data_IF_908568798690
#
_entry.id   IF_908568798690
#
_cell.length_a   1.000
_cell.length_b   1.000
_cell.length_c   1.000
_cell.angle_alpha   90.00
_cell.angle_beta   90.00
_cell.angle_gamma   90.00
#
_symmetry.space_group_name_H-M   'P 1'
#
loop_
_entity.id
_entity.type
_entity.pdbx_description
1 polymer ?
#
# COMPACT_ATOMS: atom_id res chain seq x y z
N UNK A 1 -1.32 -20.02 22.08
CA UNK A 1 -1.63 -19.13 21.45
C UNK A 1 -0.12 -19.62 20.23
N UNK A 2 -0.86 -19.59 18.57
CA UNK A 2 -0.09 -19.86 17.35
C UNK A 2 0.53 -18.57 17.28
N UNK A 3 1.69 -18.81 17.28
CA UNK A 3 2.54 -17.54 17.00
C UNK A 3 1.81 -17.02 15.42
N UNK A 4 1.93 -15.58 15.23
CA UNK A 4 1.25 -15.41 14.06
C UNK A 4 2.88 -15.81 12.81
N UNK A 5 2.59 -15.42 11.24
CA UNK A 5 3.37 -15.37 10.61
C UNK A 5 3.70 -14.35 10.13
N UNK A 6 4.80 -13.97 9.92
CA UNK A 6 5.38 -12.45 8.83
C UNK A 6 5.92 -12.96 7.77
N UNK A 7 5.21 -12.09 6.18
CA UNK A 7 6.37 -11.80 5.38
C UNK A 7 7.40 -10.82 5.27
N UNK A 8 8.45 -10.87 5.36
CA UNK A 8 9.11 -9.53 4.91
C UNK A 8 9.58 -9.34 3.14
N UNK A 9 9.95 -8.53 2.72
CA UNK A 9 10.05 -8.01 1.21
C UNK A 9 11.10 -7.62 1.36
N UNK A 10 12.15 -7.78 1.24
CA UNK A 10 13.44 -6.65 0.99
C UNK A 10 13.89 -6.40 -0.37
N UNK A 11 13.71 -5.16 -0.52
CA UNK A 11 14.19 -4.74 -2.04
C UNK A 11 15.76 -5.11 -2.12
N UNK A 12 16.00 -5.50 -3.43
CA UNK A 12 17.76 -5.68 -3.77
C UNK A 12 17.97 -4.43 -4.43
N UNK A 13 17.26 -3.23 -4.51
CA UNK A 13 17.78 -2.17 -5.01
C UNK A 13 16.15 -1.30 -5.81
N UNK A 14 16.79 0.06 -6.19
CA UNK A 14 15.35 0.45 -6.29
C UNK A 14 14.56 0.21 -7.06
N UNK A 15 12.91 0.43 -6.29
CA UNK A 15 11.26 -0.33 -6.43
C UNK A 15 10.92 0.57 -8.04
N UNK A 16 10.28 -0.08 -8.37
CA UNK A 16 9.22 0.33 -9.65
C UNK A 16 7.87 -0.06 -9.20
N UNK A 17 7.46 1.01 -8.19
CA UNK A 17 6.17 0.72 -8.17
C UNK A 17 4.97 1.28 -8.62
N UNK A 18 3.83 1.05 -9.21
CA UNK A 18 3.13 1.45 -10.38
C UNK A 18 2.52 2.59 -10.31
N UNK A 19 2.90 3.77 -11.52
CA UNK A 19 2.26 4.88 -11.19
C UNK A 19 0.89 5.12 -12.00
N UNK A 20 -0.10 5.82 -10.97
CA UNK A 20 -1.18 6.69 -11.78
C UNK A 20 -0.64 7.39 -12.97
N UNK A 21 -1.68 7.33 -14.40
CA UNK A 21 -0.97 8.06 -15.51
C UNK A 21 -0.79 9.71 -15.39
N UNK A 22 -1.23 10.11 -14.05
CA UNK A 22 -1.32 11.47 -13.85
C UNK A 22 -0.04 12.18 -13.97
N UNK A 23 0.28 12.51 -14.76
CA UNK A 23 0.98 13.93 -14.89
C UNK A 23 0.50 15.23 -14.81
N UNK A 24 0.97 16.14 -13.18
CA UNK A 24 0.57 16.99 -12.58
C UNK A 24 0.74 17.78 -13.67
N UNK A 25 -0.32 19.38 -13.99
CA UNK A 25 0.28 20.44 -15.03
C UNK A 25 1.92 21.01 -14.69
N UNK A 26 2.68 20.71 -14.18
CA UNK A 26 4.12 20.64 -14.25
C UNK A 26 4.43 19.23 -14.62
N UNK A 27 5.38 19.16 -15.83
CA UNK A 27 5.88 18.55 -16.26
C UNK A 27 5.38 17.32 -17.46
N UNK A 28 5.26 17.50 -18.88
CA UNK A 28 5.34 16.41 -19.75
C UNK A 28 6.04 15.34 -19.31
N UNK A 29 5.92 14.41 -18.79
CA UNK A 29 6.77 12.79 -18.39
C UNK A 29 7.58 12.60 -16.94
N UNK A 30 6.78 12.98 -16.30
CA UNK A 30 7.41 12.13 -14.76
C UNK A 30 6.41 11.28 -14.68
N UNK A 31 6.45 10.21 -14.60
CA UNK A 31 5.52 8.93 -14.12
C UNK A 31 5.67 8.98 -12.64
N UNK A 32 4.45 9.20 -11.57
CA UNK A 32 4.66 9.24 -10.20
C UNK A 32 4.86 7.97 -9.93
N UNK A 33 5.80 7.29 -9.23
CA UNK A 33 5.69 5.95 -8.46
C UNK A 33 4.62 6.23 -7.13
N UNK A 34 4.18 5.02 -6.82
CA UNK A 34 3.41 4.85 -5.24
C UNK A 34 4.86 4.81 -4.25
N UNK A 35 5.07 5.48 -3.26
CA UNK A 35 5.72 4.67 -1.98
C UNK A 35 5.58 3.26 -1.35
N UNK A 36 4.66 2.66 -1.68
CA UNK A 36 4.69 1.27 -0.72
C UNK A 36 3.74 0.24 -2.27
N UNK A 37 4.35 -0.80 -2.27
CA UNK A 37 3.62 -1.90 -3.07
C UNK A 37 1.59 -1.65 -2.60
N UNK A 38 1.20 -2.30 -3.95
CA UNK A 38 -0.14 -2.37 -3.66
C UNK A 38 -0.66 -3.43 -3.11
N UNK A 39 -1.73 -3.83 -2.41
CA UNK A 39 -2.17 -5.39 -1.96
C UNK A 39 -2.53 -5.99 -3.34
N UNK A 40 -2.63 -5.91 -4.07
CA UNK A 40 -2.72 -6.57 -5.78
C UNK A 40 -1.67 -6.87 -6.05
N UNK A 41 -0.32 -6.48 -5.72
CA UNK A 41 0.94 -6.68 -6.11
C UNK A 41 1.31 -7.33 -5.12
N UNK A 42 0.97 -7.82 -4.01
CA UNK A 42 1.29 -9.03 -2.73
C UNK A 42 0.86 -9.98 -3.20
N UNK A 43 -0.63 -9.99 -3.31
CA UNK A 43 -1.59 -10.98 -4.14
C UNK A 43 -0.73 -11.59 -5.12
N UNK A 44 -0.53 -11.18 -6.57
CA UNK A 44 -0.22 -11.69 -7.35
C UNK A 44 1.38 -12.31 -6.43
N UNK A 45 2.31 -12.18 -5.92
CA UNK A 45 3.38 -12.39 -5.63
C UNK A 45 3.13 -13.43 -4.57
N UNK A 46 1.88 -14.04 -3.94
CA UNK A 46 1.20 -14.97 -3.25
C UNK A 46 0.99 -16.04 -4.67
N UNK A 47 0.12 -15.55 -5.01
CA UNK A 47 -0.46 -16.59 -6.40
C UNK A 47 0.56 -17.16 -6.89
N UNK A 48 1.77 -16.23 -7.39
CA UNK A 48 2.90 -16.94 -7.92
C UNK A 48 3.81 -17.94 -7.28
N UNK A 49 3.85 -17.97 -5.95
CA UNK A 49 5.02 -18.20 -5.53
C UNK A 49 3.81 -19.74 -5.05
N UNK A 50 2.37 -19.88 -4.84
CA UNK A 50 1.85 -20.88 -4.88
C UNK A 50 1.14 -21.34 -6.06
N UNK A 51 2.24 -21.38 -7.00
CA UNK A 51 1.49 -21.71 -8.15
C UNK A 51 0.55 -22.06 -9.07
N UNK A 52 -0.42 -20.94 -8.47
CA UNK A 52 -1.35 -20.46 -8.61
C UNK A 52 -1.66 -20.47 -10.01
N UNK A 53 -2.42 -20.65 -11.45
CA UNK A 53 -3.07 -20.51 -12.39
C UNK A 53 -4.27 -20.24 -12.59
N UNK A 54 -4.48 -18.62 -13.25
CA UNK A 54 -5.75 -18.05 -13.35
C UNK A 54 -6.45 -18.76 -14.39
N UNK A 55 -7.50 -18.59 -14.78
CA UNK A 55 -8.71 -19.32 -16.24
C UNK A 55 -8.62 -18.00 -16.69
N UNK A 56 -8.97 -17.67 -17.64
CA UNK A 56 -8.73 -16.43 -18.66
C UNK A 56 -10.42 -16.30 -18.73
N UNK A 57 -11.41 -16.53 -18.57
CA UNK A 57 -12.47 -16.55 -18.51
C UNK A 57 -13.21 -15.96 -17.40
N UNK A 58 -12.59 -17.06 -16.43
CA UNK A 58 -12.98 -16.36 -14.97
C UNK A 58 -12.63 -14.77 -14.59
N UNK A 59 -11.28 -14.64 -15.28
CA UNK A 59 -10.75 -13.24 -14.99
C UNK A 59 -11.12 -12.55 -15.61
N UNK A 60 -11.97 -12.20 -16.84
CA UNK A 60 -12.54 -11.49 -17.84
C UNK A 60 -13.76 -11.06 -17.27
N UNK A 61 -14.37 -12.38 -16.72
CA UNK A 61 -16.01 -12.28 -15.98
C UNK A 61 -15.66 -11.46 -14.25
N UNK A 62 -14.14 -11.63 -13.43
CA UNK A 62 -14.09 -10.62 -12.76
C UNK A 62 -14.03 -9.37 -12.56
N UNK A 63 -15.09 -8.36 -12.57
CA UNK A 63 -15.06 -6.88 -12.62
C UNK A 63 -13.25 -6.40 -12.01
N UNK A 64 -12.78 -7.11 -11.16
CA UNK A 64 -11.64 -6.66 -10.45
C UNK A 64 -10.21 -7.08 -11.82
N UNK A 65 -10.78 -7.84 -12.66
CA UNK A 65 -9.79 -8.61 -13.21
C UNK A 65 -8.80 -9.23 -13.03
N UNK A 66 -9.25 -10.10 -12.05
CA UNK A 66 -8.14 -11.33 -11.29
C UNK A 66 -8.08 -11.28 -10.11
N UNK A 67 -8.10 -10.16 -9.50
CA UNK A 67 -8.14 -10.02 -7.95
C UNK A 67 -8.78 -10.72 -7.13
N UNK A 68 -10.35 -10.94 -6.99
CA UNK A 68 -11.41 -11.42 -6.74
C UNK A 68 -11.25 -12.73 -6.80
N UNK A 69 -10.78 -13.27 -8.02
CA UNK A 69 -10.67 -15.07 -8.17
C UNK A 69 -9.70 -15.30 -7.64
N UNK A 70 -8.31 -14.79 -7.89
CA UNK A 70 -7.25 -15.01 -6.86
C UNK A 70 -7.19 -15.10 -5.00
N UNK A 71 -7.84 -13.60 -4.81
CA UNK A 71 -8.47 -14.02 -3.45
C UNK A 71 -9.40 -14.71 -2.91
N UNK A 72 -10.14 -15.39 -3.68
CA UNK A 72 -11.08 -16.24 -3.31
C UNK A 72 -10.58 -18.09 -3.15
N UNK A 73 -9.30 -18.36 -4.59
CA UNK A 73 -8.62 -19.44 -4.66
C UNK A 73 -7.71 -19.69 -3.31
N UNK A 74 -7.02 -18.28 -2.88
CA UNK A 74 -6.37 -18.36 -2.16
C UNK A 74 -6.78 -18.43 -0.62
N UNK A 75 -8.30 -17.80 -0.37
CA UNK A 75 -8.90 -17.96 0.80
C UNK A 75 -10.12 -19.07 1.45
N UNK A 76 -10.02 -19.55 0.01
CA UNK A 76 -10.98 -21.10 -0.02
C UNK A 76 -11.85 -20.88 1.14
N UNK A 77 -12.68 -19.77 0.94
CA UNK A 77 -14.25 -19.27 1.74
C UNK A 77 -13.68 -19.04 3.09
N UNK A 78 -12.30 -18.46 3.71
CA UNK A 78 -12.17 -18.15 4.90
C UNK A 78 -12.82 -16.50 5.12
N UNK A 79 -13.63 -16.25 5.89
CA UNK A 79 -13.67 -14.85 6.43
C UNK A 79 -12.76 -14.35 6.36
N UNK A 80 -11.10 -14.73 6.86
CA UNK A 80 -10.32 -13.60 6.96
C UNK A 80 -9.35 -12.41 6.07
N UNK A 81 -8.65 -11.84 6.14
CA UNK A 81 -8.28 -11.28 5.08
C UNK A 81 -6.57 -12.26 4.91
N UNK A 82 -5.71 -12.42 3.21
CA UNK A 82 -4.83 -12.42 3.20
C UNK A 82 -3.68 -11.95 3.80
N UNK A 83 -3.34 -10.80 4.21
CA UNK A 83 -1.84 -10.30 4.47
C UNK A 83 -2.81 -8.52 5.39
N UNK A 84 -2.04 -8.08 6.23
CA UNK A 84 -2.33 -6.76 7.09
C UNK A 84 -1.48 -6.09 7.13
N UNK A 85 -0.82 -4.76 6.76
CA UNK A 85 0.05 -4.18 6.63
C UNK A 85 0.25 -3.30 5.32
N UNK A 86 1.33 -2.75 4.52
CA UNK A 86 2.76 -3.19 5.26
C UNK A 86 3.02 -1.91 6.65
N UNK A 87 3.74 -2.74 7.54
CA UNK A 87 4.87 -1.88 8.40
C UNK A 87 6.66 -1.97 7.67
N UNK A 88 7.28 -0.68 7.40
CA UNK A 88 8.20 -0.77 7.20
C UNK A 88 9.26 -1.47 8.25
N UNK A 89 10.43 -2.27 8.36
CA UNK A 89 11.45 -1.64 9.21
C UNK A 89 12.58 -1.27 8.53
N UNK A 90 13.40 0.03 8.82
CA UNK A 90 14.34 0.42 8.63
C UNK A 90 15.58 0.30 9.54
N UNK A 91 16.30 0.09 8.95
CA UNK A 91 17.92 -0.37 9.65
C UNK A 91 18.60 0.81 9.40
N UNK A 92 18.97 1.87 10.49
CA UNK A 92 19.87 2.71 10.38
C UNK A 92 21.40 2.52 9.85
N UNK A 93 22.09 2.84 8.67
CA UNK A 93 23.01 2.95 8.50
C UNK A 93 24.10 3.00 9.26
N UNK A 94 24.42 3.66 10.53
CA UNK A 94 25.62 3.97 11.35
C UNK A 94 24.89 3.15 12.89
N UNK A 95 23.39 3.72 13.21
CA UNK A 95 23.22 2.95 14.65
C UNK A 95 22.90 1.23 14.76
N UNK A 96 22.78 0.74 13.06
CA UNK A 96 22.20 -0.53 13.38
C UNK A 96 20.89 -0.85 14.41
N UNK A 97 20.45 0.43 14.52
CA UNK A 97 19.31 0.35 15.11
C UNK A 97 17.92 0.09 13.61
N UNK A 98 17.27 -0.71 14.67
CA UNK A 98 15.77 -1.14 13.80
C UNK A 98 14.64 -0.26 14.06
N UNK A 99 13.92 0.52 13.24
CA UNK A 99 12.91 1.06 13.61
C UNK A 99 11.65 0.62 12.83
N UNK A 100 10.70 0.53 13.34
CA UNK A 100 9.41 0.24 12.62
C UNK A 100 8.71 1.89 12.12
N UNK A 101 8.55 1.57 11.43
CA UNK A 101 7.63 2.96 10.67
C UNK A 101 6.24 2.10 9.86
N UNK A 102 5.26 3.43 9.67
CA UNK A 102 4.19 3.43 8.35
C UNK A 102 4.70 4.86 7.45
N UNK A 103 3.64 4.52 6.63
CA UNK A 103 3.47 5.92 5.31
C UNK A 103 2.49 6.60 6.04
N UNK A 104 3.07 7.89 5.44
CA UNK A 104 1.90 9.13 5.63
C UNK A 104 2.20 9.53 4.00
N UNK A 105 1.04 9.35 3.70
CA UNK A 105 1.23 10.16 2.12
C UNK A 105 0.41 11.85 2.43
N UNK A 106 1.43 12.78 2.34
CA UNK A 106 0.67 14.24 2.37
C UNK A 106 0.96 14.74 1.18
N UNK A 107 -0.48 14.93 -0.13
CA UNK A 107 -0.59 14.95 -1.20
C UNK A 107 0.61 14.00 -1.92
N UNK A 108 1.49 14.60 -2.88
CA UNK A 108 2.29 13.58 -4.09
C UNK A 108 3.54 13.33 -2.82
N UNK A 109 3.84 13.55 -1.35
CA UNK A 109 5.09 13.10 -0.71
C UNK A 109 4.62 12.06 0.30
N UNK A 110 5.66 11.12 0.40
CA UNK A 110 5.46 10.56 1.03
C UNK A 110 6.60 10.34 2.60
N UNK A 111 6.10 10.28 3.85
CA UNK A 111 7.36 10.48 4.97
C UNK A 111 6.77 9.13 5.31
N UNK A 112 8.05 8.83 6.17
CA UNK A 112 8.27 7.78 6.92
C UNK A 112 8.33 8.17 8.28
N UNK A 113 6.99 7.56 8.96
CA UNK A 113 6.85 7.59 10.31
C UNK A 113 7.11 7.11 11.67
N UNK A 114 8.25 6.86 12.46
CA UNK A 114 8.68 5.82 13.49
C UNK A 114 6.97 5.52 14.02
N UNK A 115 7.03 4.42 14.29
CA UNK A 115 6.04 3.89 15.59
C UNK A 115 6.22 3.21 16.56
N UNK A 116 5.93 4.30 17.66
CA UNK A 116 5.67 3.86 18.89
C UNK A 116 4.74 4.30 19.64
N UNK A 117 4.02 4.39 21.17
CA UNK A 117 3.17 4.51 21.99
C UNK A 117 3.08 6.14 22.19
N UNK A 118 4.30 6.36 22.01
CA UNK A 118 4.04 8.49 22.31
C UNK A 118 3.76 9.28 21.01
N UNK A 119 3.98 7.94 20.18
CA UNK A 119 3.47 8.90 18.99
C UNK A 119 2.16 8.61 18.56
N UNK A 120 1.33 6.98 18.55
CA UNK A 120 0.04 6.94 19.41
C UNK A 120 -0.90 7.71 19.74
N UNK A 121 -0.17 7.93 20.76
CA UNK A 121 -0.75 9.00 22.04
C UNK A 121 -0.85 9.97 21.50
N UNK A 122 0.36 11.05 20.79
CA UNK A 122 -0.06 12.26 19.76
C UNK A 122 -0.82 12.38 18.82
N UNK A 123 -1.00 11.38 17.87
CA UNK A 123 -1.70 11.58 16.88
C UNK A 123 -2.91 10.99 17.72
N UNK A 124 -3.59 10.37 17.97
CA UNK A 124 -4.98 10.41 19.01
C UNK A 124 -5.20 11.33 19.48
N UNK A 125 -4.21 12.42 20.21
CA UNK A 125 -5.06 13.58 21.07
C UNK A 125 -5.11 14.90 20.26
N UNK A 126 -3.61 15.11 19.33
CA UNK A 126 -3.47 16.30 18.86
C UNK A 126 -4.22 15.92 17.41
N UNK A 127 -4.27 15.13 16.21
CA UNK A 127 -4.19 15.19 14.98
C UNK A 127 -3.07 15.60 14.43
N UNK A 128 -1.62 15.34 15.45
CA UNK A 128 -0.76 16.04 14.27
C UNK A 128 0.75 15.20 14.56
N UNK A 129 1.65 14.75 13.73
CA UNK A 129 3.31 13.92 13.72
C UNK A 129 4.23 14.80 14.07
N UNK A 130 4.54 15.18 15.22
CA UNK A 130 6.08 15.82 15.06
C UNK A 130 7.27 15.53 14.41
N UNK A 131 7.65 16.52 13.90
CA UNK A 131 8.95 16.09 12.89
C UNK A 131 10.27 15.18 13.84
N UNK A 132 10.19 15.35 14.84
CA UNK A 132 11.19 14.25 15.37
C UNK A 132 11.27 12.57 15.19
N UNK A 133 9.89 12.44 14.98
CA UNK A 133 9.06 11.49 14.93
C UNK A 133 9.57 10.71 13.42
N UNK A 134 9.46 11.52 12.32
CA UNK A 134 9.41 11.34 10.87
C UNK A 134 11.65 11.06 11.01
N UNK A 135 11.16 9.43 10.26
CA UNK A 135 12.75 8.60 10.20
C UNK A 135 13.12 8.79 8.74
N UNK A 136 12.38 9.53 7.40
CA UNK A 136 13.06 9.32 6.73
C UNK A 136 11.88 10.01 5.52
N UNK A 137 11.55 9.51 3.96
CA UNK A 137 10.98 9.86 3.44
C UNK A 137 11.19 9.31 1.77
N UNK A 138 10.16 9.43 0.59
CA UNK A 138 10.32 8.73 -0.36
C UNK A 138 10.85 10.09 -1.40
N UNK A 139 11.59 9.41 -2.53
CA UNK A 139 12.35 10.31 -3.51
C UNK A 139 12.01 9.34 -4.64
N UNK A 140 11.40 10.43 -5.57
CA UNK A 140 11.27 9.56 -6.89
C UNK A 140 13.19 9.91 -7.37
N UNK A 141 13.51 8.67 -8.02
CA UNK A 141 14.79 8.73 -8.79
C UNK A 141 14.16 8.08 -10.40
N UNK A 142 14.67 8.89 -11.06
CA UNK A 142 14.58 9.07 -12.80
C UNK A 142 15.89 8.52 -13.18
N UNK A 143 15.41 7.70 -14.04
CA UNK A 143 16.54 7.38 -14.83
C UNK A 143 16.28 7.22 -16.49
N UNK A 144 17.09 7.62 -17.02
CA UNK A 144 16.81 7.57 -18.81
C UNK A 144 17.72 6.40 -19.28
N UNK A 145 16.47 6.19 -20.31
CA UNK A 145 16.84 4.76 -20.85
C UNK A 145 16.37 4.81 -22.77
N UNK A 146 17.54 4.28 -23.55
CA UNK A 146 17.21 4.24 -24.22
C UNK A 146 17.57 2.38 -25.08
N UNK A 147 16.95 2.52 -26.11
CA UNK A 147 17.07 0.93 -27.39
C UNK A 147 18.08 0.94 -28.09
N UNK A 148 18.63 0.45 -28.10
CA UNK A 148 19.41 0.45 -29.82
C UNK A 148 19.14 -0.51 -30.76
N UNK A 149 19.11 0.16 -31.98
CA UNK A 149 18.90 -0.88 -33.31
C UNK A 149 19.22 -2.19 -32.96
N UNK A 150 20.01 -2.65 -32.62
CA UNK A 150 20.74 -3.85 -32.56
C UNK A 150 19.36 -4.98 -31.83
N UNK A 151 18.71 -4.12 -30.62
CA UNK A 151 17.89 -5.05 -29.82
C UNK A 151 16.48 -4.94 -30.08
N UNK A 152 16.49 -4.13 -31.55
CA UNK A 152 15.06 -4.45 -32.64
C UNK A 152 15.23 -4.56 -33.47
N UNK A 153 15.89 -4.63 -34.92
CA UNK A 153 16.39 -4.85 -36.17
C UNK A 153 16.73 -6.04 -36.12
N UNK A 154 17.67 -6.50 -35.20
CA UNK A 154 18.93 -7.66 -34.96
C UNK A 154 19.91 -7.52 -36.12
N UNK A 155 19.91 -6.29 -36.95
CA UNK A 155 21.26 -5.73 -37.81
C UNK A 155 22.13 -5.24 -36.91
N UNK A 156 23.79 -5.42 -37.22
CA UNK A 156 24.59 -4.82 -36.26
C UNK A 156 24.95 -3.53 -36.75
N UNK A 157 23.48 -2.60 -35.63
CA UNK A 157 24.24 -1.21 -35.98
C UNK A 157 23.65 -0.46 -34.46
N UNK A 158 25.08 -0.42 -33.87
CA UNK A 158 24.60 0.46 -32.25
C UNK A 158 24.33 2.13 -31.95
N UNK A 159 23.40 2.16 -33.18
CA UNK A 159 22.84 3.39 -32.69
C UNK A 159 21.38 3.74 -31.98
N UNK A 160 20.73 4.68 -31.42
CA UNK A 160 19.63 4.46 -31.03
C UNK A 160 18.42 4.26 -31.81
N UNK A 161 17.45 3.65 -31.18
CA UNK A 161 16.63 3.30 -32.11
C UNK A 161 15.40 4.69 -32.75
N UNK A 162 15.01 4.85 -33.54
CA UNK A 162 14.38 6.29 -33.20
C UNK A 162 12.73 5.94 -32.32
N UNK A 163 12.69 7.16 -31.47
CA UNK A 163 11.16 6.59 -30.84
C UNK A 163 12.07 5.74 -29.65
N UNK A 164 13.02 5.14 -29.36
CA UNK A 164 12.97 4.26 -27.86
C UNK A 164 13.79 5.08 -27.24
N UNK A 165 13.57 6.43 -27.00
CA UNK A 165 14.08 7.01 -25.80
C UNK A 165 13.18 6.72 -24.20
N UNK A 166 13.38 6.63 -23.46
CA UNK A 166 12.37 6.68 -22.13
C UNK A 166 13.47 6.87 -21.20
N UNK A 167 11.80 7.35 -19.88
CA UNK A 167 12.25 7.57 -18.97
C UNK A 167 11.48 6.60 -17.75
N UNK A 168 12.42 6.55 -16.87
CA UNK A 168 11.90 5.51 -15.81
C UNK A 168 11.81 6.09 -14.43
N UNK A 169 10.79 6.16 -13.14
CA UNK A 169 10.65 6.52 -12.32
C UNK A 169 11.01 5.54 -11.27
N UNK A 170 12.06 5.68 -10.60
CA UNK A 170 11.76 4.47 -9.67
C UNK A 170 11.70 4.99 -7.88
N UNK A 171 11.60 3.92 -6.70
CA UNK A 171 10.87 4.49 -5.45
C UNK A 171 12.61 4.35 -4.84
N UNK A 172 13.07 5.57 -4.28
CA UNK A 172 14.46 5.13 -3.28
C UNK A 172 13.62 6.02 -2.11
N UNK A 173 14.13 5.00 -1.12
CA UNK A 173 14.01 5.17 0.66
C UNK A 173 15.13 6.01 1.15
N UNK A 174 14.92 6.95 1.37
CA UNK A 174 16.40 7.91 2.43
C UNK A 174 15.88 8.88 3.34
N UNK A 175 16.89 9.14 4.07
CA UNK A 175 16.81 9.56 5.33
C UNK A 175 16.37 10.95 5.32
N UNK A 176 16.27 11.78 6.50
CA UNK A 176 16.52 12.85 6.09
C UNK A 176 17.45 14.04 5.46
N UNK A 177 18.51 13.33 5.43
CA UNK A 177 19.76 14.12 4.73
C UNK A 177 20.24 12.89 3.74
N UNK A 178 18.68 12.71 2.88
CA UNK A 178 18.57 12.20 1.77
C UNK A 178 20.16 10.93 1.12
N UNK A 179 20.14 10.24 2.12
CA UNK A 179 20.92 9.03 2.16
C UNK A 179 20.20 8.03 2.66
N UNK A 180 20.50 6.83 1.02
CA UNK A 180 19.35 5.84 1.14
C UNK A 180 19.56 4.93 2.30
N UNK A 181 18.08 4.59 2.38
CA UNK A 181 17.78 3.55 3.65
C UNK A 181 17.91 2.32 3.17
N UNK A 182 17.87 1.11 3.57
CA UNK A 182 17.91 -0.08 3.62
C UNK A 182 16.99 -0.90 4.27
N UNK A 183 15.33 -0.92 3.59
CA UNK A 183 14.07 -1.20 3.95
C UNK A 183 13.86 -2.80 3.75
N UNK A 184 12.83 -3.06 4.70
CA UNK A 184 12.16 -4.03 4.74
C UNK A 184 10.39 -3.87 4.76
N UNK A 185 9.71 -4.48 3.85
CA UNK A 185 7.70 -4.43 4.00
C UNK A 185 7.85 -5.57 4.96
N UNK A 186 7.19 -5.24 5.87
CA UNK A 186 6.72 -6.67 7.14
C UNK A 186 5.36 -6.65 6.69
N UNK A 187 4.62 -7.70 6.57
CA UNK A 187 3.09 -8.36 6.58
C UNK A 187 2.60 -9.11 7.12
N UNK A 188 1.92 -8.91 8.58
CA UNK A 188 1.26 -10.27 8.89
C UNK A 188 0.44 -11.17 7.34
N UNK A 189 0.97 -12.23 7.69
CA UNK A 189 -0.02 -13.21 6.62
C UNK A 189 -0.82 -14.27 7.62
N UNK A 190 -2.42 -13.78 7.49
CA UNK A 190 -3.23 -14.22 7.86
C UNK A 190 -3.19 -15.96 7.73
N UNK A 191 -2.57 -16.45 6.86
CA UNK A 191 -2.27 -17.97 6.13
C UNK A 191 -0.92 -18.39 5.87
N UNK A 192 -0.39 -19.78 6.42
CA UNK A 192 0.77 -20.13 6.01
C UNK A 192 0.94 -20.51 4.78
N UNK A 193 2.51 -19.80 4.18
CA UNK A 193 2.76 -19.83 2.41
C UNK A 193 4.13 -21.81 2.66
N UNK A 194 3.97 -22.17 2.01
CA UNK A 194 4.85 -23.10 1.80
C UNK A 194 6.46 -22.49 1.59
N UNK A 195 6.88 -21.49 1.38
CA UNK A 195 8.31 -21.18 1.15
C UNK A 195 8.58 -20.07 2.16
N UNK A 196 9.91 -20.54 3.11
CA UNK A 196 10.33 -19.66 3.24
C UNK A 196 11.06 -18.30 3.02
N UNK A 197 11.69 -18.89 2.13
CA UNK A 197 12.18 -17.84 1.44
C UNK A 197 12.64 -17.87 0.08
N UNK A 198 12.42 -17.02 -0.66
CA UNK A 198 12.31 -16.68 -2.60
C UNK A 198 12.76 -15.58 -2.52
N UNK A 199 13.59 -15.77 -3.97
CA UNK A 199 14.17 -14.16 -4.74
C UNK A 199 13.06 -14.52 -5.60
N UNK A 200 12.36 -12.86 -5.41
CA UNK A 200 10.93 -12.79 -6.14
C UNK A 200 11.10 -11.30 -7.02
N UNK A 201 10.04 -11.34 -8.56
CA UNK A 201 10.14 -10.54 -9.03
C UNK A 201 9.10 -9.17 -8.22
N UNK A 202 9.64 -7.95 -7.80
CA UNK A 202 8.74 -7.19 -6.62
C UNK A 202 8.88 -5.56 -7.59
N UNK A 203 7.59 -5.68 -8.12
CA UNK A 203 7.65 -4.04 -8.89
C UNK A 203 7.65 -4.19 -10.70
N UNK A 204 8.11 -3.25 -11.19
CA UNK A 204 8.03 -3.13 -12.93
C UNK A 204 9.51 -3.42 -13.16
N UNK A 205 9.98 -3.48 -14.56
CA UNK A 205 11.35 -3.33 -14.99
C UNK A 205 11.79 -4.66 -14.43
N UNK A 206 11.89 -5.30 -14.10
CA UNK A 206 12.44 -6.85 -13.50
C UNK A 206 13.13 -6.41 -12.41
N UNK A 207 12.78 -5.74 -11.59
CA UNK A 207 13.55 -5.50 -10.47
C UNK A 207 12.72 -6.37 -9.17
N UNK A 208 14.12 -6.90 -8.72
CA UNK A 208 13.60 -8.04 -7.80
C UNK A 208 13.90 -7.69 -6.19
N UNK A 209 13.67 -8.65 -5.20
CA UNK A 209 13.40 -8.83 -4.07
C UNK A 209 13.67 -9.74 -3.53
N UNK A 210 14.32 -9.88 -2.11
CA UNK A 210 14.24 -11.44 -1.05
C UNK A 210 12.90 -11.59 -0.32
N UNK A 211 11.90 -12.57 -0.57
CA UNK A 211 11.03 -12.57 0.51
C UNK A 211 11.55 -14.01 1.17
N UNK A 212 10.92 -13.26 2.34
CA UNK A 212 11.41 -14.26 3.89
C UNK A 212 10.03 -14.96 4.41
N UNK A 213 9.29 -15.68 4.66
CA UNK A 213 8.43 -15.95 5.43
C UNK A 213 9.10 -16.42 6.85
N UNK A 214 8.70 -15.83 8.11
CA UNK A 214 9.45 -16.72 9.76
C UNK A 214 7.80 -16.09 10.75
N UNK A 215 8.07 -17.02 11.63
CA UNK A 215 7.20 -16.72 12.97
C UNK A 215 7.42 -15.66 13.50
N UNK A 216 6.60 -15.36 13.82
CA UNK A 216 5.90 -13.29 14.30
C UNK A 216 7.25 -13.60 15.81
N UNK A 217 8.29 -12.80 15.71
CA UNK A 217 8.91 -12.28 17.30
C UNK A 217 8.07 -11.09 17.95
N UNK A 218 8.43 -11.49 19.58
CA UNK A 218 7.51 -10.41 20.71
C UNK A 218 7.72 -9.20 20.03
N UNK A 219 8.34 -8.56 19.21
CA UNK A 219 8.57 -7.61 18.75
C UNK A 219 7.62 -7.36 18.08
N UNK A 220 7.77 -7.94 17.24
CA UNK A 220 6.52 -7.67 16.08
C UNK A 220 4.74 -7.81 16.77
N UNK A 221 4.91 -8.70 17.69
CA UNK A 221 3.78 -9.26 18.21
C UNK A 221 2.92 -7.92 18.86
N UNK A 222 4.00 -6.87 19.48
CA UNK A 222 3.13 -5.59 20.35
C UNK A 222 2.68 -4.74 19.08
N UNK A 223 3.02 -4.84 17.96
CA UNK A 223 2.47 -3.73 17.33
C UNK A 223 1.35 -4.23 15.88
N UNK A 224 1.49 -5.58 15.46
CA UNK A 224 0.98 -6.25 14.32
C UNK A 224 -1.03 -6.82 15.59
N UNK A 225 -0.52 -6.97 16.61
CA UNK A 225 -1.92 -7.04 17.47
C UNK A 225 -2.89 -5.83 17.84
N UNK A 226 -2.15 -4.46 17.26
CA UNK A 226 -3.07 -2.96 17.20
C UNK A 226 -3.42 -2.88 15.27
N UNK A 227 -2.56 -3.98 14.85
CA UNK A 227 -2.98 -3.79 13.16
C UNK A 227 -4.25 -4.74 13.07
N UNK A 228 -5.43 -4.40 12.37
CA UNK A 228 -6.56 -4.86 11.53
C UNK A 228 -6.79 -4.56 10.62
N UNK A 229 -7.87 -5.62 9.81
CA UNK A 229 -8.18 -5.30 9.04
C UNK A 229 -9.88 -5.04 9.15
N UNK A 230 -10.41 -3.84 8.31
CA UNK A 230 -11.66 -3.30 8.40
C UNK A 230 -12.78 -4.57 8.45
N UNK A 231 -12.59 -5.76 8.27
CA UNK A 231 -12.94 -6.96 8.67
C UNK A 231 -13.02 -7.29 9.95
N UNK A 232 -11.75 -6.97 10.87
CA UNK A 232 -11.70 -7.49 11.87
C UNK A 232 -11.95 -6.32 13.03
N UNK A 233 -12.07 -5.27 12.59
CA UNK A 233 -12.05 -4.09 13.22
C UNK A 233 -13.24 -3.57 13.96
N UNK A 234 -12.85 -3.15 15.01
CA UNK A 234 -13.94 -2.94 16.19
C UNK A 234 -14.55 -1.53 15.96
N UNK A 235 -15.60 -0.69 16.39
CA UNK A 235 -16.10 0.77 16.57
C UNK A 235 -14.42 1.27 17.11
N UNK A 236 -14.01 2.49 16.72
CA UNK A 236 -12.59 2.95 17.57
C UNK A 236 -11.94 3.85 16.05
N UNK A 237 -10.85 4.29 16.81
CA UNK A 237 -10.10 5.62 15.83
C UNK A 237 -8.77 4.21 15.74
N UNK A 238 -8.62 4.67 14.07
CA UNK A 238 -7.31 4.19 13.48
C UNK A 238 -6.49 4.82 12.48
N UNK A 239 -5.21 4.72 12.05
CA UNK A 239 -4.48 4.98 11.07
C UNK A 239 -4.74 4.04 9.90
N UNK A 240 -5.18 4.61 9.07
CA UNK A 240 -5.34 3.87 7.24
C UNK A 240 -3.49 3.49 7.23
N UNK A 241 -2.97 1.96 6.88
CA UNK A 241 -1.54 1.83 6.44
C UNK A 241 -1.59 1.84 5.13
N UNK A 242 -2.99 1.35 4.55
CA UNK A 242 -2.46 1.49 3.16
C UNK A 242 -4.05 2.29 2.54
N UNK A 243 -4.07 1.55 0.90
CA UNK A 243 -5.19 2.57 0.66
C UNK A 243 -6.45 2.12 0.93
N UNK A 244 -7.26 3.23 1.20
CA UNK A 244 -8.62 2.74 1.66
C UNK A 244 -9.64 2.53 0.56
N UNK A 245 -10.30 1.32 -0.17
CA UNK A 245 -11.42 1.65 -1.01
C UNK A 245 -12.55 2.44 -1.09
N UNK A 246 -12.38 3.74 -1.64
CA UNK A 246 -13.69 4.27 -2.22
C UNK A 246 -14.29 4.30 -3.75
N UNK A 247 -14.93 3.61 -3.98
CA UNK A 247 -16.47 3.16 -5.23
C UNK A 247 -17.38 3.83 -5.41
N UNK A 248 -17.14 4.92 -6.71
CA UNK A 248 -18.08 5.91 -6.84
C UNK A 248 -19.47 5.22 -7.17
N UNK A 249 -20.44 5.62 -6.87
CA UNK A 249 -21.84 4.58 -7.19
C UNK A 249 -22.52 5.78 -8.28
N UNK A 250 -21.96 7.38 -7.74
CA UNK A 250 -22.42 8.25 -9.37
C UNK A 250 -20.79 9.11 -9.45
N UNK A 251 -21.36 10.42 -10.03
CA UNK A 251 -20.54 11.31 -10.23
C UNK A 251 -20.20 12.54 -9.69
N UNK A 252 -19.85 11.96 -7.85
CA UNK A 252 -20.15 13.13 -7.38
C UNK A 252 -18.74 13.18 -6.72
N UNK A 253 -18.10 15.38 -5.96
CA UNK A 253 -17.42 15.35 -5.61
C UNK A 253 -17.33 15.33 -4.19
N UNK A 254 -18.48 15.48 -3.20
CA UNK A 254 -18.95 15.01 -1.74
C UNK A 254 -18.79 13.65 -1.57
N UNK A 255 -18.04 13.77 -0.31
CA UNK A 255 -17.87 12.28 0.62
C UNK A 255 -19.12 11.77 1.31
N UNK A 256 -19.93 11.68 0.64
CA UNK A 256 -21.79 11.17 1.27
C UNK A 256 -21.63 9.72 1.02
N UNK A 257 -22.42 9.06 2.04
CA UNK A 257 -22.10 7.39 2.29
C UNK A 257 -23.24 7.34 1.13
N UNK A 258 -24.42 7.58 0.60
CA UNK A 258 -25.01 7.42 -0.66
C UNK A 258 -24.03 7.20 -1.86
N UNK A 259 -23.48 8.18 -2.12
CA UNK A 259 -22.46 8.46 -3.22
C UNK A 259 -21.21 7.13 -3.18
N UNK A 260 -20.67 6.76 -2.35
CA UNK A 260 -19.75 5.90 -2.13
C UNK A 260 -20.27 4.05 -1.70
N UNK A 261 -19.21 3.19 -2.24
CA UNK A 261 -19.22 2.03 -1.47
C UNK A 261 -17.78 2.29 -0.66
N UNK A 262 -17.83 1.66 0.70
CA UNK A 262 -16.81 2.23 1.45
C UNK A 262 -16.70 3.38 2.03
N UNK A 263 -17.99 3.95 2.62
CA UNK A 263 -18.29 4.85 3.77
C UNK A 263 -19.15 3.68 4.57
N UNK A 264 -19.91 2.92 4.52
CA UNK A 264 -20.93 1.90 5.06
C UNK A 264 -19.60 1.97 7.00
N UNK A 265 -19.16 1.97 6.99
CA UNK A 265 -18.01 1.82 8.38
C UNK A 265 -18.51 3.16 8.95
N UNK A 266 -18.78 4.64 8.68
CA UNK A 266 -19.01 5.61 9.00
C UNK A 266 -20.09 5.31 9.34
N UNK A 267 -20.62 6.72 10.21
CA UNK A 267 -21.71 7.47 10.98
C UNK A 267 -21.91 8.76 9.75
N UNK A 268 -20.85 9.16 10.01
CA UNK A 268 -20.90 10.59 9.65
C UNK A 268 -19.55 10.88 8.66
N UNK A 269 -19.67 10.41 7.52
CA UNK A 269 -18.38 10.52 7.06
C UNK A 269 -16.92 11.75 7.24
N UNK A 270 -17.82 12.62 6.87
CA UNK A 270 -17.28 14.17 7.28
C UNK A 270 -16.48 14.55 8.12
N UNK A 271 -17.31 14.06 10.02
CA UNK A 271 -16.39 13.52 11.10
C UNK A 271 -15.81 12.65 10.87
N UNK A 272 -15.88 11.86 10.69
CA UNK A 272 -15.29 10.41 10.88
C UNK A 272 -13.99 9.92 10.28
N UNK A 273 -14.18 10.69 9.21
CA UNK A 273 -13.15 10.70 8.42
C UNK A 273 -12.16 11.90 8.52
N UNK A 274 -11.33 12.24 9.57
CA UNK A 274 -10.40 13.51 10.45
C UNK A 274 -9.67 13.67 9.36
N UNK A 275 -9.13 12.61 8.62
CA UNK A 275 -7.82 13.03 7.25
C UNK A 275 -6.26 12.68 7.51
N UNK A 276 -5.53 12.89 6.80
CA UNK A 276 -4.00 12.81 6.76
C UNK A 276 -3.21 13.99 7.95
N UNK A 277 -3.27 13.57 8.75
CA UNK A 277 -2.41 14.33 10.20
C UNK A 277 -0.99 14.92 9.43
N UNK A 278 -1.10 16.43 10.09
CA UNK A 278 0.14 16.97 9.59
C UNK A 278 1.46 16.92 10.35
N UNK A 279 2.52 17.48 9.36
CA UNK A 279 4.25 16.87 10.37
C UNK A 279 4.41 18.96 10.58
N UNK A 280 4.52 18.80 12.06
CA UNK A 280 4.88 20.02 12.94
C UNK A 280 6.10 20.21 13.70
N UNK A 281 6.62 21.28 14.02
CA UNK A 281 7.23 21.51 14.65
C UNK A 281 7.34 21.14 16.60
N UNK A 282 6.43 21.84 16.91
CA UNK A 282 6.00 21.26 18.17
C UNK A 282 4.34 21.10 18.59
N UNK A 283 4.60 20.63 19.52
CA UNK A 283 2.56 20.68 19.98
C UNK A 283 1.80 21.75 19.55
N UNK A 284 2.15 22.89 20.02
CA UNK A 284 1.85 24.38 20.30
C UNK A 284 1.01 24.41 18.67
N UNK A 285 1.88 24.00 17.53
CA UNK A 285 1.34 24.47 16.68
C UNK A 285 0.09 23.15 16.26
N UNK A 286 -1.17 23.88 16.04
CA UNK A 286 -2.17 22.99 15.64
C UNK A 286 -2.44 23.12 13.96
N UNK A 287 -2.29 22.30 13.20
CA UNK A 287 -2.69 22.38 11.97
C UNK A 287 -3.75 21.55 11.44
N UNK A 288 -5.57 21.54 11.30
CA UNK A 288 -5.89 20.91 10.72
C UNK A 288 -5.48 19.61 9.46
N UNK A 289 -5.73 18.85 10.32
CA UNK A 289 -5.61 17.01 9.17
C UNK A 289 -6.43 17.72 7.66
N UNK A 290 -5.64 17.06 6.86
CA UNK A 290 -6.26 17.25 5.35
C UNK A 290 -6.69 16.19 4.89
N UNK A 291 -8.22 15.74 4.04
CA UNK A 291 -8.40 14.79 3.39
C UNK A 291 -7.83 14.83 2.35
N UNK A 292 -7.49 13.17 1.67
CA UNK A 292 -6.71 12.89 0.48
C UNK A 292 -7.16 12.15 0.08
N UNK A 293 -7.90 12.30 -1.19
CA UNK A 293 -8.47 11.42 -1.82
C UNK A 293 -7.32 11.00 -2.97
N UNK A 294 -7.29 9.99 -3.41
CA UNK A 294 -6.31 9.40 -4.65
C UNK A 294 -7.09 8.74 -5.51
N UNK A 295 -6.46 9.03 -6.94
CA UNK A 295 -7.32 7.90 -7.49
C UNK A 295 -6.06 6.90 -8.12
N UNK A 296 -6.43 5.79 -7.37
CA UNK A 296 -5.67 4.70 -7.68
C UNK A 296 -5.66 3.50 -8.39
N UNK A 297 -5.34 3.20 -9.60
CA UNK A 297 -4.97 1.95 -10.71
C UNK A 297 -5.26 1.22 -9.33
N UNK A 298 -5.88 -0.04 -9.67
CA UNK A 298 -5.51 -1.44 -8.67
C UNK A 298 -4.87 -2.20 -9.32
N UNK A 299 -3.62 -1.98 -10.86
CA UNK A 299 -2.70 -2.79 -11.28
C UNK A 299 -2.86 -2.68 -12.41
N UNK A 300 -2.13 -4.66 -13.20
CA UNK A 300 -1.88 -4.94 -14.08
C UNK A 300 -2.54 -6.50 -13.88
N UNK A 301 -3.61 -6.71 -15.13
CA UNK A 301 -3.65 -8.15 -15.01
C UNK A 301 -3.01 -8.79 -16.12
N UNK A 302 -1.75 -9.81 -15.31
CA UNK A 302 -1.02 -10.71 -16.24
C UNK A 302 -1.28 -11.64 -17.08
N UNK A 303 -2.93 -12.36 -16.55
CA UNK A 303 -3.55 -13.11 -17.34
C UNK A 303 -4.07 -12.46 -18.54
N UNK A 304 -4.43 -10.80 -18.57
CA UNK A 304 -5.43 -10.41 -19.34
C UNK A 304 -4.65 -9.61 -20.20
N UNK A 305 -3.11 -9.10 -19.84
CA UNK A 305 -2.59 -7.88 -20.37
C UNK A 305 -2.50 -6.68 -20.80
N UNK A 306 -3.85 -6.32 -19.95
CA UNK A 306 -4.56 -5.16 -19.62
C UNK A 306 -4.35 -4.64 -18.27
N UNK A 307 -4.86 -3.15 -18.26
CA UNK A 307 -4.65 -2.61 -16.83
C UNK A 307 -6.30 -2.95 -15.85
N UNK A 308 -6.12 -2.84 -15.00
CA UNK A 308 -6.67 -3.29 -13.86
C UNK A 308 -7.73 -1.49 -13.64
N UNK A 309 -9.19 -2.16 -13.29
CA UNK A 309 -9.55 -0.88 -13.02
C UNK A 309 -9.35 0.48 -11.77
N UNK A 310 -9.83 1.51 -12.46
CA UNK A 310 -9.14 2.98 -11.74
C UNK A 310 -10.00 2.97 -10.29
N UNK A 311 -9.68 3.55 -9.20
CA UNK A 311 -10.58 3.50 -7.67
C UNK A 311 -10.80 4.63 -7.13
N UNK A 312 -11.47 5.23 -6.64
CA UNK A 312 -10.37 6.72 -5.19
C UNK A 312 -10.79 5.89 -4.22
N UNK A 313 -9.55 6.23 -3.41
CA UNK A 313 -9.35 5.70 -2.00
C UNK A 313 -8.70 6.98 -0.85
N UNK A 314 -8.96 6.53 0.44
CA UNK A 314 -8.39 7.49 1.03
C UNK A 314 -6.49 6.93 1.50
N UNK A 315 -5.87 8.12 1.03
CA UNK A 315 -4.30 7.63 1.34
C UNK A 315 -3.97 7.17 2.45
N UNK A 316 -2.90 6.31 2.28
CA UNK A 316 -1.81 5.84 3.71
C UNK A 316 -1.54 6.98 4.50
N UNK A 317 -1.88 7.05 5.60
CA UNK A 317 -2.00 7.98 6.96
C UNK A 317 -2.95 8.75 7.50
N UNK A 318 -3.81 8.37 6.47
CA UNK A 318 -5.79 8.82 6.76
C UNK A 318 -5.99 8.31 8.04
N UNK A 319 -6.18 9.53 9.14
CA UNK A 319 -6.81 9.09 10.81
C UNK A 319 -8.47 9.14 9.98
N UNK A 320 -8.91 7.92 10.95
CA UNK A 320 -10.51 7.50 10.61
C UNK A 320 -10.74 7.35 12.09
N UNK A 321 -12.34 6.82 12.22
CA UNK A 321 -13.02 6.60 13.21
C UNK A 321 -14.27 5.69 12.74
N UNK A 322 -13.93 4.65 12.66
CA UNK A 322 -15.13 3.73 12.87
C UNK A 322 -16.23 3.45 13.62
N UNK A 323 -17.24 3.70 12.92
CA UNK A 323 -18.45 3.59 13.49
C UNK A 323 -19.08 2.07 14.02
N UNK A 324 -19.16 1.45 12.99
CA UNK A 324 -19.84 0.48 13.06
C UNK A 324 -18.82 -0.99 12.14
N UNK A 325 -18.97 -1.95 12.95
CA UNK A 325 -17.91 -3.17 13.04
C UNK A 325 -18.46 -4.07 11.64
N UNK A 326 -17.66 -4.76 11.05
CA UNK A 326 -17.51 -5.04 9.50
C UNK A 326 -19.44 -6.04 9.40
N UNK A 327 -19.16 -6.70 10.83
CA UNK A 327 -20.80 -7.66 10.75
C UNK A 327 -21.79 -7.20 10.90
N UNK A 328 -22.37 -5.73 11.26
CA UNK A 328 -23.45 -4.60 11.47
C UNK A 328 -23.61 -4.13 9.70
N UNK A 329 -22.57 -4.07 8.90
CA UNK A 329 -22.81 -3.54 8.00
C UNK A 329 -22.09 -4.91 6.40
N UNK A 330 -22.12 -6.03 6.72
CA UNK A 330 -21.80 -6.60 5.67
C UNK A 330 -22.61 -6.95 4.58
N UNK A 331 -23.77 -6.89 4.71
CA UNK A 331 -24.68 -6.83 4.19
C UNK A 331 -25.47 -5.93 3.01
N UNK A 332 -25.05 -4.66 3.13
CA UNK A 332 -25.07 -3.59 2.65
C UNK A 332 -23.53 -3.02 2.02
N UNK A 333 -22.44 -4.17 1.94
CA UNK A 333 -21.42 -4.17 0.89
C UNK A 333 -21.81 -4.91 0.01
N UNK A 334 -21.08 -4.42 -1.22
CA UNK A 334 -21.12 -5.46 -2.45
C UNK A 334 -19.96 -6.72 -2.66
N UNK A 335 -20.16 -7.82 -2.84
CA UNK A 335 -19.44 -9.03 -2.89
C UNK A 335 -17.66 -8.41 -3.09
N UNK A 336 -17.85 -7.81 -4.18
CA UNK A 336 -16.67 -6.85 -4.81
C UNK A 336 -15.36 -5.79 -3.93
N UNK A 337 -16.40 -5.09 -2.88
CA UNK A 337 -16.19 -4.50 -2.10
C UNK A 337 -15.33 -5.42 -0.91
N UNK A 338 -15.80 -6.82 -0.43
CA UNK A 338 -15.39 -7.01 0.63
C UNK A 338 -13.88 -8.12 0.04
N UNK A 339 -13.98 -8.27 -1.43
CA UNK A 339 -13.07 -8.98 -2.04
C UNK A 339 -11.77 -8.27 -1.98
N UNK A 340 -12.22 -6.96 -2.26
CA UNK A 340 -10.51 -5.97 -1.99
C UNK A 340 -10.49 -5.91 -0.59
N UNK A 341 -10.92 -5.72 0.68
CA UNK A 341 -10.75 -6.24 2.22
C UNK A 341 -10.00 -7.27 2.19
N UNK A 342 -10.52 -8.09 1.81
CA UNK A 342 -9.79 -9.69 1.83
C UNK A 342 -8.88 -9.60 1.45
N UNK A 343 -8.47 -9.15 0.06
CA UNK A 343 -7.32 -9.28 -0.68
C UNK A 343 -6.17 -8.16 0.32
N UNK A 344 -6.61 -7.22 1.24
CA UNK A 344 -5.62 -6.77 2.39
C UNK A 344 -5.30 -5.40 1.69
N UNK A 345 -6.14 -4.75 1.12
CA UNK A 345 -6.65 -3.39 1.28
C UNK A 345 -7.41 -2.64 2.24
N UNK A 346 -7.22 -1.57 2.84
CA UNK A 346 -7.36 -0.93 3.77
C UNK A 346 -6.77 -1.21 5.49
N UNK A 347 -5.53 -2.31 5.28
CA UNK A 347 -4.88 -2.64 6.96
C UNK A 347 -5.17 -1.10 7.71
N UNK A 348 -5.45 -1.35 9.23
CA UNK A 348 -5.29 -0.74 9.92
C UNK A 348 -4.93 -0.51 11.25
N UNK A 349 -3.90 0.40 11.52
CA UNK A 349 -3.35 0.61 12.67
C UNK A 349 -4.21 1.41 13.91
N UNK A 350 -4.47 0.67 15.08
CA UNK A 350 -5.40 1.37 16.02
C UNK A 350 -4.52 2.39 16.74
N UNK A 351 -5.52 3.36 17.32
CA UNK A 351 -4.50 4.46 18.23
C UNK A 351 -5.60 4.32 19.13
N UNK A 352 -6.17 3.13 19.84
CA UNK A 352 -7.47 3.78 20.87
C UNK A 352 -6.76 2.91 22.26
N UNK A 353 -5.45 2.14 21.98
CA UNK A 353 -4.34 1.73 23.13
C UNK A 353 -4.56 2.49 24.55
#
# INVERSE_FOLDING_TARGET
MSMGLIMKIKPLGLVRLSSSPISGPYIFGIQRSLGVPLPSTILGIIGFLENIRLDKKDVRRDPLLGIGVLTDILLKESTTVLVKGPMLEIMKPYTREKVLAMHLQIKNDVSLIKIDENILRTIRKYHVILKTSQVGKIVPKVEIGIALRDSIEKSFNRTVALGYAFRRVFVQYVDMDEKPLKIELIYELCRRLNIMKSLIRFGGEGRQAQLMVEEMSEEYLKIFEKIVSPIEAKPGYYIVLNYWPLIPKTNTVFLRKEHFIGLEFFERPESDIIGVPRIVESLKEYIQPRINIVRLGLGFSEVLKIRRPQILTLSPGTIIHIKHAFNEIKERLPNIYIKLLKAGYSSLLSIDS
#
